data_IF_463529319104
#
_entry.id   IF_463529319104
#
_cell.length_a   1.000
_cell.length_b   1.000
_cell.length_c   1.000
_cell.angle_alpha   90.00
_cell.angle_beta   90.00
_cell.angle_gamma   90.00
#
_symmetry.space_group_name_H-M   'P 1'
#
loop_
_entity.id
_entity.type
_entity.pdbx_description
1 polymer ?
#
# COMPACT_ATOMS: atom_id res chain seq x y z
N UNK A 1 -1.17 -17.27 0.44
CA UNK A 1 0.44 -17.56 0.40
C UNK A 1 1.41 -17.09 1.65
N UNK A 2 2.44 -17.73 1.74
CA UNK A 2 3.55 -17.21 2.69
C UNK A 2 4.33 -16.69 1.07
N UNK A 3 4.80 -15.00 1.77
CA UNK A 3 5.78 -14.41 0.68
C UNK A 3 6.98 -15.24 1.60
N UNK A 4 7.50 -15.92 1.02
CA UNK A 4 8.76 -16.82 1.11
C UNK A 4 10.04 -16.03 1.33
N UNK A 5 10.59 -15.11 2.17
CA UNK A 5 11.57 -13.51 2.16
C UNK A 5 12.96 -14.65 2.13
N UNK A 6 13.10 -16.02 2.16
CA UNK A 6 14.30 -16.46 1.77
C UNK A 6 15.79 -15.30 2.52
N UNK A 7 15.60 -15.17 3.49
CA UNK A 7 16.81 -13.84 4.17
C UNK A 7 18.14 -14.98 4.43
N UNK A 8 18.19 -16.40 4.33
CA UNK A 8 18.63 -17.52 4.86
C UNK A 8 20.16 -17.13 3.11
N UNK A 9 19.63 -16.97 2.15
CA UNK A 9 20.09 -17.10 0.80
C UNK A 9 20.88 -15.82 1.39
N UNK A 10 21.00 -14.64 1.63
CA UNK A 10 21.96 -13.90 2.24
C UNK A 10 23.03 -13.47 2.37
N UNK A 11 22.82 -14.72 3.56
CA UNK A 11 24.10 -15.51 4.30
C UNK A 11 24.56 -16.58 4.45
N UNK A 12 24.01 -18.08 4.24
CA UNK A 12 24.82 -19.15 3.85
C UNK A 12 25.48 -19.06 2.69
N UNK A 13 26.43 -19.33 2.65
CA UNK A 13 27.36 -19.19 1.49
C UNK A 13 27.29 -18.21 0.45
N UNK A 14 26.78 -17.29 0.23
CA UNK A 14 26.35 -16.24 -0.50
C UNK A 14 27.59 -15.03 -0.51
N UNK A 15 27.24 -14.84 -1.79
CA UNK A 15 28.27 -13.73 -1.96
C UNK A 15 27.56 -12.26 -2.11
N UNK A 16 26.15 -12.33 -1.43
CA UNK A 16 25.63 -10.93 -1.32
C UNK A 16 26.01 -10.32 0.24
N UNK A 17 26.58 -10.77 0.96
CA UNK A 17 26.75 -10.02 1.84
C UNK A 17 28.67 -9.38 1.89
N UNK A 18 29.32 -10.18 0.58
CA UNK A 18 30.52 -9.17 -0.10
C UNK A 18 29.90 -8.78 -1.02
N UNK A 19 28.75 -8.40 -1.65
CA UNK A 19 28.52 -7.15 -2.17
C UNK A 19 27.60 -6.47 -1.98
N UNK A 20 27.28 -6.63 -0.47
CA UNK A 20 26.77 -5.69 0.27
C UNK A 20 27.94 -4.66 0.82
N UNK A 21 28.53 -4.80 1.59
CA UNK A 21 30.30 -4.04 1.93
C UNK A 21 30.34 -3.61 0.58
N UNK A 22 30.88 -4.70 -0.64
CA UNK A 22 31.13 -3.76 -1.85
C UNK A 22 30.47 -2.10 -2.20
N UNK A 23 29.08 -2.09 -2.08
CA UNK A 23 28.22 -1.08 -2.39
C UNK A 23 28.38 -0.44 -1.13
N UNK A 24 28.62 -0.57 0.13
CA UNK A 24 29.20 0.45 1.20
C UNK A 24 30.16 1.04 1.20
N UNK A 25 31.31 0.35 0.85
CA UNK A 25 32.57 0.85 0.65
C UNK A 25 32.76 2.10 -0.53
N UNK A 26 31.96 2.09 -1.36
CA UNK A 26 31.41 3.21 -2.00
C UNK A 26 31.00 4.46 -1.80
N UNK A 27 30.91 4.34 -0.36
CA UNK A 27 30.07 5.63 0.17
C UNK A 27 30.97 6.44 1.14
N UNK A 28 32.15 5.60 1.50
CA UNK A 28 33.44 6.58 1.79
C UNK A 28 34.31 7.02 1.52
N UNK A 29 35.02 7.83 1.74
CA UNK A 29 36.30 8.81 1.42
C UNK A 29 37.05 8.04 0.61
N UNK A 30 37.42 6.53 1.01
CA UNK A 30 38.60 6.16 0.34
C UNK A 30 37.92 5.02 -0.91
N UNK A 31 39.09 4.75 -1.49
CA UNK A 31 39.02 4.07 -2.60
C UNK A 31 38.97 2.67 -2.14
N UNK A 32 38.03 1.65 -3.17
CA UNK A 32 37.90 0.29 -2.41
C UNK A 32 39.14 -0.34 -2.45
N UNK A 33 40.17 -0.01 -3.42
CA UNK A 33 41.61 -0.27 -3.41
C UNK A 33 42.28 0.17 -1.96
N UNK A 34 42.11 1.26 -2.54
CA UNK A 34 42.63 2.06 -0.24
C UNK A 34 42.41 1.32 0.39
N UNK A 35 40.63 1.08 0.99
CA UNK A 35 40.21 0.27 1.78
C UNK A 35 40.95 -1.13 1.70
N UNK A 36 41.09 -1.67 0.89
CA UNK A 36 41.38 -3.36 1.00
C UNK A 36 43.12 -3.57 1.54
N UNK A 37 44.06 -2.35 0.65
CA UNK A 37 44.80 -2.18 1.37
C UNK A 37 45.78 -2.04 2.88
N UNK A 38 44.15 -1.16 3.32
CA UNK A 38 44.38 -0.98 4.80
C UNK A 38 43.79 -1.83 5.37
N UNK A 39 43.30 -3.24 4.83
CA UNK A 39 43.09 -4.01 6.06
C UNK A 39 43.81 -5.21 5.71
N UNK A 40 44.71 -5.50 4.75
CA UNK A 40 45.95 -6.50 4.28
C UNK A 40 44.90 -7.22 3.53
N UNK A 41 43.97 -6.78 2.49
CA UNK A 41 43.29 -7.99 1.61
C UNK A 41 43.49 -7.73 -0.05
N UNK A 42 44.32 -8.63 -0.37
CA UNK A 42 44.23 -8.61 -2.12
C UNK A 42 42.82 -8.21 -2.98
N UNK A 43 43.33 -7.67 -4.18
CA UNK A 43 41.71 -7.11 -4.65
C UNK A 43 41.64 -8.54 -5.22
N UNK A 44 42.55 -9.76 -5.29
CA UNK A 44 42.01 -10.73 -5.91
C UNK A 44 41.21 -11.82 -5.22
N UNK A 45 41.46 -11.75 -3.76
CA UNK A 45 40.98 -12.41 -2.92
C UNK A 45 39.92 -11.92 -3.10
N UNK A 46 39.63 -10.44 -3.03
CA UNK A 46 38.55 -9.80 -2.31
C UNK A 46 37.14 -10.03 -3.72
N UNK A 47 37.81 -10.09 -4.85
CA UNK A 47 37.18 -10.80 -6.00
C UNK A 47 36.91 -11.87 -6.09
N UNK A 48 37.74 -12.94 -5.35
CA UNK A 48 37.03 -14.39 -5.80
C UNK A 48 35.75 -14.46 -4.67
N UNK A 49 35.99 -13.40 -3.28
CA UNK A 49 34.83 -13.69 -2.03
C UNK A 49 33.56 -12.89 -2.81
N UNK A 50 33.69 -11.99 -3.65
CA UNK A 50 32.44 -11.25 -4.37
C UNK A 50 31.92 -12.12 -5.35
N UNK A 51 32.64 -13.46 -6.32
CA UNK A 51 32.30 -13.87 -7.30
C UNK A 51 31.72 -15.46 -6.36
N UNK A 52 32.73 -15.95 -5.85
CA UNK A 52 32.54 -17.19 -5.02
C UNK A 52 32.68 -17.32 -3.82
N UNK A 53 31.67 -17.18 -3.15
CA UNK A 53 31.89 -17.64 -1.72
C UNK A 53 32.67 -18.93 -0.95
N UNK A 54 33.72 -18.64 -0.22
CA UNK A 54 34.31 -19.38 0.00
C UNK A 54 34.89 -19.67 1.77
N UNK A 55 35.66 -20.37 2.63
CA UNK A 55 35.93 -20.48 3.92
C UNK A 55 36.93 -18.80 3.89
N UNK A 56 37.97 -18.63 2.68
CA UNK A 56 38.42 -17.59 3.17
C UNK A 56 37.54 -15.69 3.50
N UNK A 57 36.34 -16.03 2.35
CA UNK A 57 35.49 -15.29 2.29
C UNK A 57 34.87 -14.52 3.28
N UNK A 58 35.07 -15.64 4.20
CA UNK A 58 34.46 -15.16 6.16
C UNK A 58 35.09 -14.38 6.68
N UNK A 59 36.73 -14.56 6.33
CA UNK A 59 37.90 -14.09 7.02
C UNK A 59 37.95 -12.51 6.39
N UNK A 60 37.46 -11.82 5.27
CA UNK A 60 37.31 -10.59 4.39
C UNK A 60 36.06 -10.40 4.88
N UNK A 61 34.92 -10.71 5.13
CA UNK A 61 33.77 -10.28 5.46
C UNK A 61 33.42 -9.92 6.76
N UNK A 62 34.40 -10.68 7.71
CA UNK A 62 34.44 -10.30 9.57
C UNK A 62 35.84 -8.40 9.34
N UNK A 63 37.05 -8.78 8.84
CA UNK A 63 37.45 -7.39 8.31
C UNK A 63 36.58 -6.58 7.80
N UNK A 64 35.93 -6.06 7.07
CA UNK A 64 34.75 -5.30 5.94
C UNK A 64 33.84 -4.98 7.25
N UNK A 65 32.87 -5.90 8.14
CA UNK A 65 32.21 -5.17 8.71
C UNK A 65 33.07 -4.80 9.91
N UNK A 66 33.95 -4.78 10.57
CA UNK A 66 34.91 -4.18 11.49
C UNK A 66 35.16 -2.95 10.89
N UNK A 67 35.70 -2.77 9.69
CA UNK A 67 36.01 -1.32 9.02
C UNK A 67 35.17 -0.03 8.63
N UNK A 68 33.59 -1.36 8.18
CA UNK A 68 32.63 0.15 7.84
C UNK A 68 31.74 0.14 9.38
N UNK A 69 31.78 -0.45 10.41
CA UNK A 69 30.58 -0.98 11.69
C UNK A 69 29.19 -1.57 11.87
N UNK A 70 29.55 -2.51 10.80
CA UNK A 70 28.59 -3.60 11.21
C UNK A 70 28.81 -4.74 12.04
N UNK A 71 27.41 -4.92 12.35
CA UNK A 71 27.60 -6.18 13.27
C UNK A 71 27.65 -7.48 12.56
N UNK A 72 28.12 -8.15 13.10
CA UNK A 72 27.97 -9.78 11.97
C UNK A 72 26.31 -10.49 12.98
N UNK A 73 26.34 -11.53 11.83
CA UNK A 73 24.89 -12.03 12.08
C UNK A 73 25.21 -13.29 12.21
N UNK A 74 24.56 -14.14 13.58
CA UNK A 74 25.08 -15.39 13.35
C UNK A 74 23.42 -15.68 12.57
N UNK A 75 23.35 -17.40 12.21
CA UNK A 75 22.41 -17.79 11.60
C UNK A 75 21.07 -17.83 12.65
N UNK A 76 21.33 -18.14 13.73
CA UNK A 76 20.22 -18.35 14.48
C UNK A 76 19.50 -17.46 14.52
N UNK A 77 20.13 -15.73 14.72
CA UNK A 77 19.29 -14.20 14.41
C UNK A 77 18.80 -14.52 12.99
N UNK A 78 18.65 -14.99 12.39
CA UNK A 78 18.89 -14.62 10.93
C UNK A 78 17.11 -15.71 10.85
N UNK A 79 17.00 -16.57 11.12
CA UNK A 79 16.30 -17.77 11.17
C UNK A 79 15.12 -17.18 12.09
N UNK A 80 15.55 -16.62 13.03
CA UNK A 80 14.24 -15.48 14.11
C UNK A 80 13.85 -14.39 13.62
N UNK A 81 14.89 -13.96 12.44
CA UNK A 81 14.70 -12.66 11.68
C UNK A 81 13.34 -13.10 10.48
N UNK A 82 13.41 -14.16 10.09
CA UNK A 82 12.94 -14.63 9.00
C UNK A 82 11.59 -14.92 9.31
N UNK A 83 11.46 -15.92 10.70
CA UNK A 83 10.10 -15.90 11.01
C UNK A 83 9.32 -14.45 11.29
N UNK A 84 9.81 -14.02 12.19
CA UNK A 84 9.06 -12.19 12.37
C UNK A 84 9.22 -11.55 11.29
N UNK A 85 9.24 -11.36 10.26
CA UNK A 85 9.57 -10.74 9.18
C UNK A 85 7.98 -11.67 7.97
N UNK A 86 8.08 -12.41 8.32
CA UNK A 86 6.98 -13.65 7.37
C UNK A 86 5.55 -13.62 8.69
N UNK A 87 5.81 -13.21 9.48
CA UNK A 87 4.91 -13.05 10.36
C UNK A 87 3.96 -11.87 10.38
N UNK A 88 4.96 -10.88 9.95
CA UNK A 88 4.79 -9.41 10.19
C UNK A 88 4.26 -8.95 8.86
N UNK A 89 4.53 -9.58 7.54
CA UNK A 89 4.10 -9.32 6.34
C UNK A 89 2.50 -9.97 6.16
N UNK A 90 2.59 -11.44 6.29
CA UNK A 90 1.35 -12.49 6.90
C UNK A 90 0.42 -11.19 7.49
N UNK A 91 0.62 -10.75 8.39
CA UNK A 91 -0.29 -10.04 9.30
C UNK A 91 -0.93 -8.69 9.09
N UNK A 92 0.28 -7.85 8.13
CA UNK A 92 -0.07 -6.95 7.31
C UNK A 92 -1.23 -6.85 6.43
N UNK A 93 -1.63 -7.67 5.79
CA UNK A 93 -2.98 -8.31 4.81
C UNK A 93 -4.12 -8.38 5.80
N UNK A 94 -4.04 -8.50 6.73
CA UNK A 94 -5.61 -8.87 7.51
C UNK A 94 -5.31 -7.57 8.47
N UNK A 95 -4.77 -6.76 9.02
CA UNK A 95 -4.97 -5.55 9.87
C UNK A 95 -4.15 -4.00 9.78
N UNK A 96 -4.74 -3.36 9.84
CA UNK A 96 -4.18 -2.03 9.66
C UNK A 96 -3.63 -1.25 11.17
N UNK A 97 -4.63 -1.82 12.22
CA UNK A 97 -4.20 -1.97 13.25
C UNK A 97 -3.17 -1.57 14.23
N UNK A 98 -2.34 -2.53 13.97
CA UNK A 98 -0.66 -3.10 14.16
C UNK A 98 0.06 -2.86 13.14
N UNK A 99 0.03 -2.30 12.50
CA UNK A 99 0.63 -1.38 11.55
C UNK A 99 2.13 -0.73 12.08
N UNK A 100 1.61 0.12 13.13
CA UNK A 100 2.61 1.06 13.98
C UNK A 100 3.72 -0.07 14.70
N UNK A 101 3.14 -1.07 15.45
CA UNK A 101 3.84 -2.38 16.01
C UNK A 101 4.60 -2.80 15.36
N UNK A 102 4.41 -3.42 13.92
CA UNK A 102 5.43 -3.73 12.99
C UNK A 102 6.24 -2.67 12.29
N UNK A 103 5.98 -1.28 12.36
CA UNK A 103 6.93 -0.52 12.09
C UNK A 103 8.23 -0.61 13.13
N UNK A 104 7.30 -0.54 14.25
CA UNK A 104 8.26 -0.03 15.90
C UNK A 104 9.36 -1.40 15.50
N UNK A 105 8.96 -2.71 15.20
CA UNK A 105 9.63 -3.63 15.04
C UNK A 105 10.75 -4.03 14.16
N UNK A 106 10.53 -3.26 12.82
CA UNK A 106 11.46 -3.64 11.41
C UNK A 106 12.57 -2.25 11.89
N UNK A 107 11.70 -1.24 13.05
CA UNK A 107 13.05 -0.02 13.29
C UNK A 107 13.59 -0.72 14.43
N UNK A 108 13.75 -1.37 15.21
CA UNK A 108 14.76 -2.22 15.67
C UNK A 108 15.63 -2.94 15.04
N UNK A 109 15.19 -3.78 14.13
CA UNK A 109 16.21 -4.42 13.31
C UNK A 109 16.98 -3.49 12.47
N UNK A 110 16.29 -2.23 11.93
CA UNK A 110 17.55 -1.58 10.89
C UNK A 110 18.42 -0.74 12.31
N UNK A 111 17.86 -0.47 13.32
CA UNK A 111 18.90 0.11 14.66
C UNK A 111 20.01 -0.72 14.20
N UNK A 112 20.00 -2.10 14.32
CA UNK A 112 20.54 -3.47 14.26
C UNK A 112 21.70 -3.57 13.01
N UNK A 113 22.68 -2.26 13.20
CA UNK A 113 23.61 -2.34 11.69
C UNK A 113 24.21 -3.01 11.36
N UNK A 114 23.28 -3.67 10.90
CA UNK A 114 23.75 -4.58 9.92
C UNK A 114 23.46 -5.13 8.35
N UNK A 115 24.26 -6.08 7.75
CA UNK A 115 23.93 -6.22 5.94
C UNK A 115 22.75 -6.17 5.54
N UNK A 116 21.53 -6.73 6.54
CA UNK A 116 20.51 -6.73 6.16
C UNK A 116 19.62 -5.53 6.67
N UNK A 117 19.77 -4.55 6.88
CA UNK A 117 19.34 -2.81 6.88
C UNK A 117 18.34 -2.62 5.60
N UNK A 118 18.86 -2.77 4.39
CA UNK A 118 18.31 -2.34 3.23
C UNK A 118 16.82 -3.24 2.95
N UNK A 119 17.25 -4.48 3.19
CA UNK A 119 16.01 -5.34 3.28
C UNK A 119 14.94 -5.11 4.20
N UNK A 120 15.04 -4.71 5.87
CA UNK A 120 14.19 -3.89 6.48
C UNK A 120 13.60 -3.24 6.06
N UNK A 121 14.57 -1.72 5.46
CA UNK A 121 13.77 -1.16 5.37
C UNK A 121 12.73 -0.64 3.62
N UNK A 122 13.33 -1.88 2.78
CA UNK A 122 12.64 -2.08 1.86
C UNK A 122 10.74 -2.59 2.43
N UNK A 123 11.35 -3.36 3.16
CA UNK A 123 9.84 -4.45 3.88
C UNK A 123 9.19 -3.40 4.56
N UNK A 124 9.79 -2.25 5.06
CA UNK A 124 8.77 -0.97 5.78
C UNK A 124 7.88 -0.69 4.81
N UNK A 125 8.53 -0.27 3.58
CA UNK A 125 7.49 0.65 2.63
C UNK A 125 6.73 -0.49 2.22
N UNK A 126 6.69 -1.90 2.01
CA UNK A 126 5.94 -3.02 1.63
C UNK A 126 5.10 -3.03 2.55
N UNK A 127 5.14 -3.24 3.89
CA UNK A 127 3.72 -3.05 4.64
C UNK A 127 3.02 -1.92 4.93
N UNK A 128 3.07 -0.75 4.00
CA UNK A 128 2.36 -0.17 3.92
C UNK A 128 1.48 -0.02 2.72
N UNK A 129 2.51 -0.83 1.25
CA UNK A 129 1.16 -1.00 0.49
C UNK A 129 0.03 -2.23 1.12
N UNK A 130 0.64 -2.39 2.05
CA UNK A 130 -0.63 -3.62 2.35
C UNK A 130 -1.79 -2.82 3.01
N UNK A 131 -1.67 -1.28 3.66
CA UNK A 131 -2.30 -0.60 4.35
C UNK A 131 -3.42 -0.17 3.19
N UNK A 132 -4.51 0.39 4.14
CA UNK A 132 -5.45 1.71 3.11
C UNK A 132 -5.10 3.16 2.80
N UNK A 133 -4.00 2.87 2.64
CA UNK A 133 -3.09 4.71 2.70
C UNK A 133 -3.19 4.60 1.34
N UNK A 134 -3.18 5.70 0.62
CA UNK A 134 -3.55 5.99 -0.75
C UNK A 134 -1.83 6.28 -1.12
N UNK A 135 -1.49 5.61 -2.54
CA UNK A 135 -0.05 5.53 -3.29
C UNK A 135 0.61 6.78 -3.31
N UNK A 136 0.00 7.57 -3.18
CA UNK A 136 0.15 9.67 -3.52
C UNK A 136 1.29 9.46 -1.99
N UNK A 137 0.55 9.52 -1.13
CA UNK A 137 0.96 9.88 0.23
C UNK A 137 1.92 8.84 0.82
N UNK A 138 1.84 7.79 0.05
CA UNK A 138 3.17 6.40 0.27
C UNK A 138 4.36 7.22 -0.10
N UNK A 139 4.40 7.43 -1.67
CA UNK A 139 5.38 8.07 -2.51
C UNK A 139 5.72 9.35 -1.79
N UNK A 140 5.42 10.22 -1.11
CA UNK A 140 5.58 11.31 -0.59
C UNK A 140 6.26 11.16 1.00
N UNK A 141 5.78 10.45 1.19
CA UNK A 141 6.41 9.64 2.51
C UNK A 141 8.14 8.67 2.34
N UNK A 142 8.08 8.33 1.38
CA UNK A 142 9.12 7.15 1.53
C UNK A 142 9.47 7.21 -0.12
N UNK A 143 9.15 8.44 -0.77
CA UNK A 143 10.06 8.45 -2.33
C UNK A 143 11.71 8.03 -1.95
N UNK A 144 11.99 9.03 -1.25
CA UNK A 144 13.27 9.36 -0.99
C UNK A 144 14.14 8.23 -0.44
N UNK A 145 13.65 7.25 0.66
CA UNK A 145 13.97 6.19 1.28
C UNK A 145 14.10 5.04 -0.01
N UNK A 146 13.25 4.88 -0.69
CA UNK A 146 13.37 4.04 -2.02
C UNK A 146 14.58 4.58 -3.16
N UNK A 147 14.22 5.65 -3.26
CA UNK A 147 15.43 5.87 -4.00
C UNK A 147 16.85 6.05 -3.53
N UNK A 148 17.11 5.85 -2.01
CA UNK A 148 18.45 5.56 -1.16
C UNK A 148 18.45 3.81 -1.31
N UNK A 149 17.54 3.07 -1.73
CA UNK A 149 17.57 1.70 -1.88
C UNK A 149 18.20 1.55 -3.68
N UNK A 150 17.85 2.20 -4.33
CA UNK A 150 18.15 1.73 -5.79
C UNK A 150 19.56 1.08 -5.73
N UNK A 151 20.78 1.43 -5.49
CA UNK A 151 21.89 1.34 -5.48
C UNK A 151 22.17 -0.65 -5.19
N UNK A 152 21.09 -0.96 -4.78
CA UNK A 152 21.35 -2.67 -3.97
C UNK A 152 20.15 -3.38 -5.24
N UNK A 153 19.35 -2.59 -5.99
CA UNK A 153 18.46 -3.34 -6.62
C UNK A 153 18.81 -4.32 -7.58
N UNK A 154 20.25 -4.48 -8.22
CA UNK A 154 20.42 -5.09 -9.39
C UNK A 154 21.74 -6.16 -8.58
N UNK A 155 22.68 -5.32 -7.64
CA UNK A 155 23.57 -6.54 -7.21
C UNK A 155 23.31 -7.60 -5.80
N UNK A 156 22.35 -6.76 -5.01
CA UNK A 156 21.93 -7.19 -3.93
C UNK A 156 20.62 -7.62 -3.30
N UNK A 157 19.64 -6.96 -3.86
CA UNK A 157 18.62 -7.76 -3.98
C UNK A 157 18.40 -8.96 -4.85
N UNK A 158 17.63 -10.09 -4.18
CA UNK A 158 17.07 -11.04 -5.18
C UNK A 158 15.70 -11.37 -4.69
N UNK A 159 15.11 -11.94 -5.42
CA UNK A 159 13.55 -12.65 -5.31
C UNK A 159 13.15 -12.96 -3.89
N UNK A 160 12.38 -12.32 -3.20
CA UNK A 160 11.49 -11.44 -3.85
C UNK A 160 11.86 -10.04 -3.66
N UNK A 161 12.98 -9.77 -3.19
CA UNK A 161 13.12 -8.28 -2.78
C UNK A 161 13.10 -7.34 -4.01
N UNK A 162 13.96 -7.98 -4.77
CA UNK A 162 13.90 -7.34 -6.21
C UNK A 162 12.84 -7.21 -7.05
N UNK A 163 12.03 -8.10 -6.59
CA UNK A 163 10.80 -7.62 -7.46
C UNK A 163 9.50 -6.80 -6.60
N UNK A 164 9.82 -7.12 -5.34
CA UNK A 164 8.86 -5.98 -4.16
C UNK A 164 9.62 -4.59 -4.68
N UNK A 165 10.82 -4.50 -4.63
CA UNK A 165 11.26 -3.10 -4.89
C UNK A 165 10.84 -2.38 -6.47
N UNK A 166 10.78 -3.33 -7.54
CA UNK A 166 10.53 -2.71 -8.53
C UNK A 166 9.01 -2.60 -8.60
N UNK A 167 8.31 -3.10 -7.95
CA UNK A 167 6.68 -3.02 -8.05
C UNK A 167 6.30 -1.66 -7.11
N UNK A 168 7.05 -1.29 -6.31
CA UNK A 168 7.31 -0.17 -5.37
C UNK A 168 7.68 1.02 -6.37
N UNK A 169 8.77 0.69 -7.21
CA UNK A 169 9.74 1.79 -7.79
C UNK A 169 8.38 2.54 -9.35
N UNK A 170 7.39 1.20 -10.09
CA UNK A 170 6.90 1.54 -10.77
C UNK A 170 4.88 1.80 -9.87
N UNK A 171 4.51 1.83 -8.84
CA UNK A 171 3.84 2.67 -8.24
C UNK A 171 4.22 3.81 -7.92
N UNK A 172 5.42 4.19 -7.20
CA UNK A 172 5.50 5.79 -7.43
C UNK A 172 5.74 6.32 -8.28
N UNK A 173 6.47 5.81 -9.49
CA UNK A 173 6.45 6.49 -10.60
C UNK A 173 5.71 6.62 -11.55
N UNK A 174 4.12 5.84 -11.18
CA UNK A 174 2.91 5.67 -11.91
C UNK A 174 3.30 5.29 -13.30
N UNK A 175 4.08 4.58 -13.39
CA UNK A 175 4.73 3.50 -14.94
C UNK A 175 3.68 2.41 -15.10
N UNK A 176 3.21 2.48 -16.07
CA UNK A 176 2.56 0.77 -16.56
C UNK A 176 3.80 0.25 -17.18
N UNK A 177 3.82 -0.67 -16.41
CA UNK A 177 4.94 -1.56 -17.08
C UNK A 177 4.01 -3.24 -17.08
N UNK A 178 3.89 -3.35 -18.10
CA UNK A 178 2.63 -3.96 -18.85
C UNK A 178 3.46 -5.71 -19.02
N UNK A 179 4.77 -5.58 -19.00
CA UNK A 179 5.44 -7.08 -18.73
C UNK A 179 5.79 -6.85 -17.72
N UNK A 180 5.20 -7.41 -16.82
CA UNK A 180 6.34 -8.86 -16.02
C UNK A 180 5.73 -10.36 -16.16
N UNK A 181 5.86 -10.96 -16.71
CA UNK A 181 5.51 -12.38 -16.67
C UNK A 181 6.84 -13.06 -15.11
N UNK A 182 7.50 -11.98 -15.21
CA UNK A 182 8.20 -12.71 -14.00
C UNK A 182 7.78 -12.26 -12.73
N UNK A 183 6.71 -11.51 -12.29
CA UNK A 183 6.37 -11.13 -10.96
C UNK A 183 5.75 -12.51 -10.06
N UNK A 184 6.34 -12.39 -8.89
CA UNK A 184 6.08 -13.05 -7.85
C UNK A 184 4.12 -13.17 -8.14
N UNK A 185 3.74 -14.47 -8.41
CA UNK A 185 1.76 -14.58 -7.93
C UNK A 185 1.24 -14.24 -6.94
N UNK A 186 1.97 -13.77 -5.78
CA UNK A 186 1.81 -12.79 -4.40
C UNK A 186 1.82 -11.41 -4.64
N UNK A 187 2.84 -10.84 -5.64
CA UNK A 187 2.00 -9.65 -5.87
C UNK A 187 1.48 -9.13 -7.11
N UNK A 188 1.03 -10.07 -7.77
CA UNK A 188 -0.05 -9.76 -8.87
C UNK A 188 -1.04 -8.77 -8.33
N UNK A 189 -1.82 -9.00 -7.50
CA UNK A 189 -2.47 -8.15 -6.73
C UNK A 189 -2.53 -6.76 -7.00
N UNK A 190 -1.23 -6.52 -6.31
CA UNK A 190 -0.66 -5.44 -5.92
C UNK A 190 -0.37 -4.50 -7.50
N UNK A 191 0.15 -5.79 -8.58
CA UNK A 191 0.80 -4.54 -9.88
C UNK A 191 -1.02 -4.06 -10.38
N UNK A 192 -1.59 -5.37 -10.69
CA UNK A 192 -2.95 -5.09 -11.08
C UNK A 192 -3.79 -3.63 -10.43
N UNK A 193 -3.45 -3.83 -9.14
CA UNK A 193 -4.41 -2.75 -8.24
C UNK A 193 -4.33 -1.66 -8.66
N UNK A 194 -2.05 -0.98 -9.13
CA UNK A 194 -1.42 -0.16 -9.00
C UNK A 194 -2.13 0.12 -10.74
N UNK A 195 -2.10 -1.02 -11.25
CA UNK A 195 -2.70 -0.44 -13.38
C UNK A 195 -4.26 0.01 -13.12
N UNK A 196 -5.50 -0.30 -12.39
CA UNK A 196 -6.31 0.49 -11.65
C UNK A 196 -6.39 1.25 -11.20
N UNK A 197 -5.44 1.73 -10.60
CA UNK A 197 -5.51 3.23 -9.74
C UNK A 197 -4.78 4.27 -10.87
N UNK A 198 -4.30 3.82 -12.05
CA UNK A 198 -3.52 4.50 -13.14
C UNK A 198 -4.70 4.50 -14.12
N UNK A 199 -5.24 4.17 -14.44
CA UNK A 199 -6.60 3.76 -15.72
C UNK A 199 -7.74 4.77 -14.99
N UNK A 200 -7.81 4.90 -13.72
CA UNK A 200 -9.11 5.79 -13.26
C UNK A 200 -8.48 6.72 -12.95
N UNK A 201 -7.33 7.75 -12.69
CA UNK A 201 -6.56 8.37 -12.74
C UNK A 201 -6.65 9.40 -14.25
N UNK A 202 -6.67 8.57 -15.33
CA UNK A 202 -6.43 8.83 -16.38
C UNK A 202 -8.14 8.90 -17.19
N UNK A 203 -9.17 8.89 -16.26
CA UNK A 203 -10.58 8.16 -16.68
C UNK A 203 -10.78 7.15 -17.60
N UNK A 204 -10.17 6.10 -17.89
CA UNK A 204 -10.08 4.99 -18.59
C UNK A 204 -11.14 4.11 -17.70
N UNK A 205 -12.15 4.69 -17.26
CA UNK A 205 -13.32 3.79 -16.64
C UNK A 205 -13.37 2.22 -17.10
N UNK A 206 -13.42 1.91 -18.27
CA UNK A 206 -13.52 0.86 -18.54
C UNK A 206 -12.17 -0.59 -18.49
N UNK A 207 -11.02 0.20 -18.57
CA UNK A 207 -9.65 -0.58 -18.51
C UNK A 207 -9.82 -0.35 -16.97
N UNK A 208 -10.05 0.52 -16.12
CA UNK A 208 -10.07 0.40 -14.86
C UNK A 208 -10.94 -0.71 -14.04
N UNK A 209 -12.51 -0.75 -14.45
CA UNK A 209 -12.98 -2.14 -14.15
C UNK A 209 -12.28 -3.47 -14.75
N UNK A 210 -11.76 -3.43 -15.98
CA UNK A 210 -10.63 -4.64 -16.06
C UNK A 210 -9.62 -4.86 -15.00
N UNK A 211 -8.92 -4.00 -14.93
CA UNK A 211 -7.93 -4.33 -13.93
C UNK A 211 -7.88 -4.89 -12.40
N UNK A 212 -9.48 -3.51 -12.13
CA UNK A 212 -9.97 -4.14 -11.30
C UNK A 212 -10.17 -5.64 -10.75
N UNK A 213 -11.07 -6.16 -11.19
CA UNK A 213 -11.45 -7.50 -11.80
C UNK A 213 -10.39 -8.43 -11.66
N UNK A 214 -9.28 -8.39 -12.16
CA UNK A 214 -8.28 -8.92 -12.27
C UNK A 214 -7.40 -8.82 -10.56
N UNK A 215 -7.20 -7.87 -10.37
CA UNK A 215 -6.62 -7.42 -9.22
C UNK A 215 -7.39 -8.13 -7.46
N UNK A 216 -8.20 -8.11 -7.90
CA UNK A 216 -9.70 -8.42 -6.57
C UNK A 216 -9.35 -10.31 -6.84
N UNK A 217 -9.02 -10.59 -7.95
CA UNK A 217 -9.02 -12.36 -7.74
C UNK A 217 -7.98 -12.80 -7.36
N UNK A 218 -6.62 -11.89 -7.55
CA UNK A 218 -5.23 -12.08 -6.62
C UNK A 218 -5.48 -12.12 -5.49
N UNK A 219 -5.75 -10.75 -4.95
CA UNK A 219 -5.81 -9.97 -3.96
C UNK A 219 -6.78 -11.38 -2.66
N UNK A 220 -8.19 -11.51 -2.90
CA UNK A 220 -8.80 -12.63 -2.37
C UNK A 220 -8.11 -14.35 -1.74
N UNK A 221 -7.22 -14.42 -3.05
CA UNK A 221 -6.54 -15.15 -3.43
C UNK A 221 -5.26 -15.39 -2.40
N UNK A 222 -4.85 -14.33 -2.21
CA UNK A 222 -3.80 -13.86 -1.38
C UNK A 222 -3.84 -13.85 0.10
N UNK A 223 -5.09 -13.55 0.61
CA UNK A 223 -5.80 -12.82 1.42
C UNK A 223 -5.75 -11.68 2.19
N UNK A 224 -5.38 -10.61 1.09
CA UNK A 224 -4.81 -9.11 0.96
C UNK A 224 -6.34 -8.88 1.04
N UNK A 225 -6.92 -8.39 2.28
CA UNK A 225 -8.22 -7.97 2.19
C UNK A 225 -8.20 -6.34 2.30
N UNK A 226 -7.75 -5.70 2.95
CA UNK A 226 -7.56 -4.04 3.17
C UNK A 226 -7.71 -4.26 1.22
N UNK A 227 -6.70 -4.36 0.55
CA UNK A 227 -6.51 -4.06 -1.07
C UNK A 227 -7.70 -4.41 -1.53
N UNK A 228 -8.21 -5.56 -1.36
CA UNK A 228 -9.89 -6.17 -1.59
C UNK A 228 -10.61 -5.01 -1.27
N UNK A 229 -10.67 -4.88 -0.60
CA UNK A 229 -11.98 -3.57 -0.12
C UNK A 229 -11.77 -2.54 -0.60
N UNK A 230 -10.20 -2.13 -0.87
CA UNK A 230 -10.36 -0.76 -1.61
C UNK A 230 -10.05 -0.76 -3.11
N UNK A 231 -9.46 -1.52 -3.53
CA UNK A 231 -9.92 -1.75 -5.03
C UNK A 231 -11.31 -1.80 -5.22
N UNK A 232 -12.00 -2.69 -4.67
CA UNK A 232 -13.53 -3.01 -4.85
C UNK A 232 -14.16 -1.03 -4.52
N UNK A 233 -13.84 -0.24 -4.11
CA UNK A 233 -14.77 0.64 -4.09
C UNK A 233 -14.02 1.45 -4.96
N UNK A 234 -12.56 1.60 -5.99
CA UNK A 234 -12.49 2.12 -6.43
C UNK A 234 -12.96 1.49 -7.98
N UNK A 235 -13.60 -0.42 -8.05
CA UNK A 235 -14.61 -0.54 -9.16
C UNK A 235 -15.83 0.14 -8.68
N UNK A 236 -16.02 0.62 -7.69
CA UNK A 236 -17.61 1.27 -7.66
C UNK A 236 -18.15 2.76 -7.98
N UNK A 237 -16.48 3.16 -8.09
CA UNK A 237 -16.41 4.54 -8.59
C UNK A 237 -16.47 4.48 -10.26
N UNK A 238 -15.58 3.58 -10.57
CA UNK A 238 -15.94 3.39 -11.87
C UNK A 238 -17.76 3.36 -12.12
N UNK A 239 -17.99 2.07 -11.85
CA UNK A 239 -19.45 1.94 -12.18
C UNK A 239 -20.37 2.85 -12.10
N UNK A 240 -20.40 3.60 -11.05
CA UNK A 240 -20.90 4.54 -11.08
C UNK A 240 -20.92 6.02 -12.10
N UNK A 241 -19.93 5.93 -12.58
CA UNK A 241 -19.35 6.88 -13.68
C UNK A 241 -20.07 6.22 -14.59
N UNK A 242 -20.08 5.12 -14.71
CA UNK A 242 -21.07 4.45 -15.60
C UNK A 242 -22.44 4.39 -15.95
N UNK A 243 -22.57 4.97 -15.00
CA UNK A 243 -24.50 4.60 -14.86
C UNK A 243 -25.39 3.40 -14.27
N UNK A 244 -23.96 2.44 -13.73
CA UNK A 244 -24.29 0.74 -13.30
C UNK A 244 -24.41 1.17 -11.86
N UNK A 245 -25.42 2.07 -11.28
CA UNK A 245 -26.03 2.19 -9.85
C UNK A 245 -26.22 0.85 -9.26
N UNK A 246 -26.88 -0.01 -10.23
CA UNK A 246 -27.79 -1.78 -9.77
C UNK A 246 -26.91 -2.61 -9.33
N UNK A 247 -25.81 -2.48 -9.95
CA UNK A 247 -24.83 -3.23 -10.00
C UNK A 247 -23.87 -3.15 -8.43
N UNK A 248 -23.61 -1.65 -8.29
CA UNK A 248 -23.19 -1.24 -7.27
C UNK A 248 -23.62 -1.10 -6.07
N UNK A 249 -24.84 -1.21 -5.99
CA UNK A 249 -25.66 -1.40 -4.73
C UNK A 249 -25.78 -2.55 -4.27
N UNK A 250 -25.57 -3.48 -5.26
CA UNK A 250 -25.92 -5.04 -4.89
C UNK A 250 -24.50 -5.68 -4.30
N UNK A 251 -23.49 -5.32 -5.27
CA UNK A 251 -21.98 -5.80 -4.77
C UNK A 251 -22.07 -4.81 -2.99
N UNK A 252 -22.22 -3.59 -3.07
CA UNK A 252 -21.59 -2.77 -2.12
C UNK A 252 -22.25 -3.11 -0.59
N UNK A 253 -23.76 -4.04 -0.72
CA UNK A 253 -24.66 -4.29 0.19
C UNK A 253 -23.58 -5.97 0.65
N UNK A 254 -23.25 -6.62 -0.12
CA UNK A 254 -22.59 -7.85 -0.12
C UNK A 254 -21.52 -7.57 0.46
N UNK A 255 -20.26 -6.40 0.11
CA UNK A 255 -19.50 -6.12 0.90
C UNK A 255 -20.31 -5.37 2.18
N UNK A 256 -20.89 -4.68 2.51
CA UNK A 256 -21.21 -4.46 3.84
C UNK A 256 -21.09 -5.22 4.95
N UNK A 257 -21.96 -6.08 4.20
CA UNK A 257 -21.95 -7.79 5.23
C UNK A 257 -20.52 -8.28 5.91
N UNK A 258 -19.24 -8.29 4.99
CA UNK A 258 -18.32 -8.73 5.03
C UNK A 258 -17.34 -8.09 5.91
N UNK A 259 -17.28 -6.63 5.73
CA UNK A 259 -16.95 -5.45 6.76
C UNK A 259 -17.19 -5.47 7.86
N UNK A 260 -18.49 -5.65 8.31
CA UNK A 260 -19.21 -5.20 9.18
C UNK A 260 -19.03 -6.63 10.39
N UNK A 261 -19.25 -7.85 9.40
CA UNK A 261 -18.88 -9.03 10.08
C UNK A 261 -17.56 -9.86 10.50
N UNK A 262 -16.78 -9.80 9.36
CA UNK A 262 -15.59 -10.50 9.64
C UNK A 262 -14.58 -9.52 9.73
N UNK A 263 -14.21 -8.28 8.92
CA UNK A 263 -12.90 -7.22 8.73
C UNK A 263 -12.90 -6.63 10.27
N UNK A 264 -14.99 -6.24 10.53
CA UNK A 264 -15.17 -4.95 11.43
C UNK A 264 -13.75 -3.85 12.04
N UNK A 265 -13.87 -3.63 10.32
CA UNK A 265 -13.36 -2.08 10.14
C UNK A 265 -14.25 -0.75 9.94
N UNK A 266 -14.39 -0.03 10.88
CA UNK A 266 -15.35 1.01 10.64
C UNK A 266 -14.79 2.02 9.64
N UNK A 267 -13.57 2.85 9.37
CA UNK A 267 -13.53 2.75 7.96
C UNK A 267 -13.88 2.55 6.77
N UNK A 268 -13.48 1.02 6.46
CA UNK A 268 -14.24 0.72 5.34
C UNK A 268 -15.70 0.83 5.59
N UNK A 269 -16.19 0.46 6.86
CA UNK A 269 -17.98 0.45 7.03
C UNK A 269 -18.72 2.11 6.24
N UNK A 270 -17.59 3.05 6.56
CA UNK A 270 -18.18 3.94 6.70
C UNK A 270 -17.88 4.75 4.80
N UNK A 271 -16.67 4.37 4.51
CA UNK A 271 -16.42 4.52 2.81
C UNK A 271 -17.37 3.41 2.03
N UNK A 272 -18.43 2.14 2.70
CA UNK A 272 -19.30 1.44 1.89
C UNK A 272 -20.47 2.13 2.15
N UNK A 273 -20.91 2.12 2.88
CA UNK A 273 -22.14 3.26 2.98
C UNK A 273 -22.12 4.35 2.17
N UNK A 274 -21.02 5.59 1.75
CA UNK A 274 -21.12 5.96 0.58
C UNK A 274 -21.41 5.61 -0.51
N UNK A 275 -20.64 4.61 -0.68
CA UNK A 275 -20.62 3.70 -2.25
C UNK A 275 -22.45 3.13 -1.92
N UNK A 276 -22.71 2.41 -0.76
CA UNK A 276 -23.98 2.38 -1.20
C UNK A 276 -25.26 3.46 -1.42
N UNK A 277 -25.20 4.59 -0.72
CA UNK A 277 -26.04 6.14 -0.94
C UNK A 277 -25.86 6.74 -2.07
N UNK A 278 -24.21 6.63 -2.74
CA UNK A 278 -24.85 7.37 -4.01
C UNK A 278 -25.83 6.44 -5.20
N UNK A 279 -25.28 5.00 -4.86
CA UNK A 279 -25.75 4.05 -5.71
C UNK A 279 -27.38 3.88 -5.82
N UNK A 280 -28.09 4.46 -4.37
CA UNK A 280 -29.45 4.57 -3.90
C UNK A 280 -29.80 6.26 -4.73
N UNK A 281 -28.93 7.03 -4.88
CA UNK A 281 -29.25 8.36 -5.77
C UNK A 281 -29.62 8.28 -7.08
N UNK A 282 -28.56 7.48 -7.35
CA UNK A 282 -28.34 7.17 -8.51
C UNK A 282 -29.48 6.37 -9.29
N UNK A 283 -30.27 5.16 -8.52
CA UNK A 283 -31.36 4.66 -8.75
C UNK A 283 -32.50 5.17 -8.42
N UNK A 284 -32.83 6.82 -8.09
CA UNK A 284 -33.51 7.46 -7.61
C UNK A 284 -34.87 6.90 -5.85
N UNK A 285 -33.69 5.55 -5.46
CA UNK A 285 -34.16 5.51 -4.24
C UNK A 285 -34.44 6.41 -2.85
N UNK A 286 -35.04 7.60 -3.43
CA UNK A 286 -34.66 8.44 -2.27
C UNK A 286 -35.01 8.46 -0.72
N UNK A 287 -36.54 7.91 -0.78
CA UNK A 287 -37.54 7.54 0.09
C UNK A 287 -36.59 6.70 1.14
N UNK A 288 -36.26 5.63 0.49
CA UNK A 288 -35.49 4.13 0.89
C UNK A 288 -34.04 5.26 1.89
N UNK A 289 -33.31 5.93 1.07
CA UNK A 289 -32.09 6.71 1.77
C UNK A 289 -32.33 7.17 2.94
N UNK A 290 -33.47 8.69 2.72
CA UNK A 290 -34.21 9.36 3.67
C UNK A 290 -34.43 8.59 4.64
N UNK A 291 -35.07 7.27 4.86
CA UNK A 291 -35.59 6.73 6.28
C UNK A 291 -34.60 5.86 7.11
N UNK A 292 -33.42 5.41 5.83
CA UNK A 292 -32.08 4.78 6.23
C UNK A 292 -30.89 5.61 7.15
N UNK A 293 -31.09 6.58 6.97
CA UNK A 293 -30.18 7.88 7.49
C UNK A 293 -31.45 7.93 8.55
N UNK A 294 -32.54 8.63 9.03
CA UNK A 294 -33.35 9.29 9.72
C UNK A 294 -33.12 8.19 10.75
N UNK A 295 -33.13 7.00 10.84
CA UNK A 295 -32.85 5.56 11.90
C UNK A 295 -32.00 5.24 12.19
N UNK A 296 -30.15 5.94 11.71
CA UNK A 296 -29.60 6.02 12.51
C UNK A 296 -29.54 7.02 13.35
N UNK A 297 -28.68 6.12 14.85
CA UNK A 297 -28.89 6.57 16.44
C UNK A 297 -28.13 7.74 15.99
N UNK A 298 -26.94 8.10 15.37
CA UNK A 298 -25.48 8.92 15.28
C UNK A 298 -25.60 8.70 14.11
N UNK A 299 -25.53 10.22 13.06
CA UNK A 299 -25.20 10.86 11.87
C UNK A 299 -23.82 11.16 11.78
N UNK A 300 -23.04 10.35 10.68
CA UNK A 300 -22.06 10.97 10.26
C UNK A 300 -22.24 11.86 9.47
N UNK A 301 -21.16 12.88 9.32
CA UNK A 301 -20.79 13.96 8.79
C UNK A 301 -21.57 13.65 7.02
N UNK A 302 -21.07 12.72 6.29
CA UNK A 302 -21.55 12.45 5.54
C UNK A 302 -23.00 11.95 4.99
N UNK A 303 -23.55 11.44 5.96
CA UNK A 303 -25.35 11.49 6.20
C UNK A 303 -26.04 12.59 6.10
N UNK A 304 -25.11 13.87 6.42
CA UNK A 304 -26.24 15.32 6.26
C UNK A 304 -26.31 15.24 4.69
N UNK A 305 -25.24 14.95 3.85
CA UNK A 305 -25.39 15.17 2.72
C UNK A 305 -26.29 14.83 1.76
N UNK A 306 -25.88 13.01 1.78
CA UNK A 306 -27.01 12.28 1.14
C UNK A 306 -28.74 12.93 2.05
N UNK A 307 -28.60 13.06 3.23
CA UNK A 307 -30.24 13.35 4.07
C UNK A 307 -30.33 14.49 3.13
N UNK A 308 -29.72 15.70 3.00
CA UNK A 308 -30.30 17.18 2.65
C UNK A 308 -30.63 16.44 0.75
N UNK A 309 -29.92 15.94 0.00
CA UNK A 309 -29.99 15.10 -1.46
C UNK A 309 -31.85 14.20 -1.37
N UNK A 310 -31.81 13.73 -0.52
CA UNK A 310 -32.79 12.81 -0.61
C UNK A 310 -34.26 13.67 -0.29
N UNK A 311 -33.68 14.45 0.27
CA UNK A 311 -34.89 15.20 1.29
C UNK A 311 -35.35 16.27 0.30
N UNK A 312 -34.65 16.94 -0.39
CA UNK A 312 -34.88 17.89 -1.38
C UNK A 312 -35.40 17.23 -2.95
N UNK A 313 -34.86 15.60 -2.99
CA UNK A 313 -35.99 15.26 -4.17
C UNK A 313 -36.86 14.97 -4.08
N UNK A 314 -37.24 15.14 -2.97
CA UNK A 314 -38.43 14.17 -1.85
C UNK A 314 -39.53 15.53 -1.86
N UNK A 315 -39.18 16.84 -2.45
CA UNK A 315 -39.67 17.88 -1.86
C UNK A 315 -40.13 18.14 -0.61
N UNK A 316 -39.40 17.69 0.27
CA UNK A 316 -39.61 18.58 2.01
C UNK A 316 -39.17 19.22 1.81
N UNK A 317 -39.96 20.10 2.69
CA UNK A 317 -39.71 21.75 3.11
C UNK A 317 -38.33 21.80 4.19
N UNK A 318 -38.06 20.91 4.74
CA UNK A 318 -36.59 20.73 6.02
C UNK A 318 -35.14 20.47 5.22
N UNK A 319 -35.11 20.34 3.85
CA UNK A 319 -33.67 20.75 2.99
C UNK A 319 -32.78 21.73 3.61
N UNK A 320 -33.82 22.80 3.18
CA UNK A 320 -32.99 24.09 3.92
C UNK A 320 -32.49 24.47 5.21
N UNK A 321 -32.99 24.29 5.92
CA UNK A 321 -32.89 23.78 7.40
C UNK A 321 -31.43 23.22 7.57
N UNK A 322 -31.53 21.83 7.20
CA UNK A 322 -30.16 20.79 7.08
C UNK A 322 -29.08 21.24 6.25
N UNK A 323 -28.93 21.69 5.30
CA UNK A 323 -28.32 22.44 4.36
C UNK A 323 -27.64 23.69 5.07
N UNK A 324 -28.31 24.61 5.78
CA UNK A 324 -27.88 25.36 6.72
C UNK A 324 -27.22 25.04 7.64
N UNK A 325 -27.84 23.93 8.46
CA UNK A 325 -26.68 23.52 9.83
C UNK A 325 -25.39 22.70 9.43
N UNK A 326 -25.69 22.05 8.13
CA UNK A 326 -24.25 21.57 7.62
C UNK A 326 -23.76 22.81 7.18
N UNK A 327 -23.86 23.76 6.97
CA UNK A 327 -22.85 24.76 6.40
C UNK A 327 -22.25 24.92 7.41
N UNK A 328 -23.13 25.53 9.12
CA UNK A 328 -22.41 25.88 10.24
C UNK A 328 -21.54 24.53 10.63
N UNK A 329 -21.55 23.26 10.35
CA UNK A 329 -20.74 22.46 11.30
C UNK A 329 -19.45 22.44 10.46
N UNK A 330 -18.49 22.80 11.31
CA UNK A 330 -16.84 22.46 10.86
C UNK A 330 -17.04 20.67 10.90
N UNK A 331 -16.53 20.72 9.87
CA UNK A 331 -16.55 18.70 9.47
C UNK A 331 -14.99 18.69 9.74
N UNK A 332 -14.38 17.70 10.69
CA UNK A 332 -12.90 16.97 10.11
C UNK A 332 -12.57 16.38 9.50
N UNK A 333 -13.85 15.98 8.36
CA UNK A 333 -12.51 15.50 7.06
C UNK A 333 -13.45 16.39 5.96
N UNK A 334 -11.35 16.58 5.63
CA UNK A 334 -11.73 17.52 4.46
C UNK A 334 -11.73 17.59 3.18
N UNK A 335 -12.48 15.98 2.83
CA UNK A 335 -13.42 15.74 1.88
C UNK A 335 -14.37 16.30 2.20
N UNK A 336 -15.47 16.04 3.02
CA UNK A 336 -16.99 16.08 3.63
C UNK A 336 -16.36 17.87 3.05
N UNK A 337 -15.62 18.97 3.49
CA UNK A 337 -15.46 19.96 3.77
C UNK A 337 -15.23 20.72 2.03
N UNK A 338 -14.68 19.93 1.54
CA UNK A 338 -14.84 20.17 0.06
C UNK A 338 -16.14 20.08 -0.32
N UNK A 339 -16.57 18.60 -0.17
CA UNK A 339 -18.15 18.31 -1.26
C UNK A 339 -18.91 19.37 -0.15
N UNK A 340 -18.91 19.74 0.72
CA UNK A 340 -20.10 21.26 1.12
C UNK A 340 -19.78 22.42 0.83
N UNK A 341 -18.33 22.59 0.38
CA UNK A 341 -17.93 24.13 -0.12
C UNK A 341 -18.76 23.82 -1.77
N UNK A 342 -18.86 22.59 -2.45
CA UNK A 342 -19.29 22.04 -3.68
C UNK A 342 -20.91 21.95 -3.71
N UNK A 343 -21.25 22.09 -2.80
CA UNK A 343 -22.33 21.30 -2.37
C UNK A 343 -23.36 22.19 -3.39
N UNK A 344 -23.72 23.31 -3.41
CA UNK A 344 -24.18 24.15 -4.68
C UNK A 344 -24.12 24.19 -6.04
N UNK A 345 -22.52 23.40 -6.32
CA UNK A 345 -21.94 22.96 -7.67
C UNK A 345 -22.88 21.48 -8.22
N UNK A 346 -22.94 20.94 -6.64
CA UNK A 346 -23.55 19.74 -6.65
C UNK A 346 -24.92 19.79 -7.52
N UNK A 347 -25.25 20.20 -6.40
CA UNK A 347 -27.16 20.44 -6.63
C UNK A 347 -27.11 21.65 -7.76
N UNK A 348 -26.58 22.04 -8.46
CA UNK A 348 -26.64 22.62 -9.66
C UNK A 348 -26.34 21.67 -11.12
N UNK A 349 -25.94 20.76 -10.85
CA UNK A 349 -25.03 19.75 -11.73
C UNK A 349 -25.94 18.67 -11.72
N UNK A 350 -26.91 18.61 -10.69
CA UNK A 350 -27.64 17.93 -10.51
C UNK A 350 -29.47 17.96 -11.21
N UNK A 351 -29.44 19.54 -11.98
CA UNK A 351 -30.49 20.14 -12.57
C UNK A 351 -31.65 20.76 -11.28
N UNK A 352 -31.20 20.88 -9.76
CA UNK A 352 -31.57 21.08 -9.06
C UNK A 352 -31.79 22.32 -8.59
N UNK A 353 -30.65 23.22 -9.12
CA UNK A 353 -31.13 24.44 -8.51
C UNK A 353 -31.49 25.02 -10.02
N UNK A 354 -33.03 25.14 -10.40
CA UNK A 354 -33.24 26.38 -11.23
C UNK A 354 -33.85 26.96 -10.18
N UNK A 355 -32.40 28.46 -10.17
CA UNK A 355 -33.13 29.54 -9.91
C UNK A 355 -32.05 30.64 -10.19
#
# INVERSE_FOLDING_TARGET
MKLETNLSKYYINSTKTITFYAIEMKKTQFTISGILEKLDISYMAYKRAKENYTNASVLIEKKLEAFLGYNSLDEKKIVKYEQIINEIIVKSYYRTDDTQKYLATLDLYIADNNYLKPIFELLKICIFLNSNIPFKILKEKYGEALLSLAKYKDEYFITPFKEIYILIENIFSSKIVLHNDHVEESLKGLVYYSYTCNAYNNKDFSLALYYSDVARKYLINDYNFNRYITISFLRFSCLNYMGEYEKVYEEALKLQYYITKVIKNNEFEYFNCINIFVSMLGLEKYQELNDLIVKKDVMDDSDYIFLIIATYALNKKNWEKLALECQNKHFKDSYLNYNISHLNEILQNMNILEI
#
